data_IF_100739423918
#
_entry.id   IF_100739423918
#
_cell.length_a   1.000
_cell.length_b   1.000
_cell.length_c   1.000
_cell.angle_alpha   90.00
_cell.angle_beta   90.00
_cell.angle_gamma   90.00
#
_symmetry.space_group_name_H-M   'P 1'
#
loop_
_entity.id
_entity.type
_entity.pdbx_description
1 polymer ?
#
# COMPACT_ATOMS: atom_id res chain seq x y z
N UNK A 1 19.38 13.35 0.83
CA UNK A 1 18.14 13.22 1.48
C UNK A 1 17.60 11.85 0.79
N UNK A 2 17.02 11.06 1.99
CA UNK A 2 16.39 9.73 1.72
C UNK A 2 15.02 9.95 1.49
N UNK A 3 14.99 9.79 0.28
CA UNK A 3 12.83 10.08 -0.17
C UNK A 3 12.20 8.57 -0.27
N UNK A 4 11.38 8.82 0.78
CA UNK A 4 10.26 7.74 0.94
C UNK A 4 8.90 7.90 0.87
N UNK A 5 8.41 6.81 -0.03
CA UNK A 5 6.50 6.71 -0.23
C UNK A 5 6.41 5.91 0.72
N UNK A 6 5.28 5.84 1.15
CA UNK A 6 4.42 4.86 1.80
C UNK A 6 2.73 5.07 1.52
N UNK A 7 2.46 3.98 0.82
CA UNK A 7 0.38 3.92 0.70
C UNK A 7 -0.04 2.81 2.24
N UNK A 8 -0.94 3.27 2.43
CA UNK A 8 -1.52 2.45 3.36
C UNK A 8 -2.50 1.43 2.52
N UNK A 9 -3.27 0.92 3.35
CA UNK A 9 -4.24 -0.57 2.66
C UNK A 9 -4.87 0.00 3.06
N UNK A 10 -5.66 -0.45 2.32
CA UNK A 10 -7.20 0.17 1.95
C UNK A 10 -8.90 -0.91 0.87
N UNK A 11 -8.18 -1.85 0.56
CA UNK A 11 -8.92 -2.27 -0.92
C UNK A 11 -9.00 -1.28 -2.47
N UNK A 12 -10.56 -1.20 -2.20
CA UNK A 12 -10.79 -0.49 -3.55
C UNK A 12 -10.17 0.85 -3.46
N UNK A 13 -10.60 1.26 -2.55
CA UNK A 13 -9.67 2.75 -2.19
C UNK A 13 -8.34 2.80 -2.24
N UNK A 14 -7.71 2.30 -2.30
CA UNK A 14 -6.25 1.92 -3.49
C UNK A 14 -6.48 3.75 -4.65
N UNK A 15 -7.56 3.59 -4.97
CA UNK A 15 -7.65 4.41 -6.20
C UNK A 15 -7.43 5.94 -5.61
N UNK A 16 -8.09 6.02 -4.24
CA UNK A 16 -7.65 7.79 -3.69
C UNK A 16 -5.88 7.82 -4.02
N UNK A 17 -4.83 7.26 -3.00
CA UNK A 17 -3.67 7.62 -3.26
C UNK A 17 -2.87 7.25 -4.86
N UNK A 18 -3.80 6.65 -5.46
CA UNK A 18 -3.34 6.29 -6.91
C UNK A 18 -3.88 7.96 -7.30
N UNK A 19 -5.10 8.63 -7.61
CA UNK A 19 -5.29 9.81 -8.30
C UNK A 19 -4.43 10.80 -7.37
N UNK A 20 -3.88 10.62 -6.32
CA UNK A 20 -2.92 12.03 -5.46
C UNK A 20 -1.52 11.53 -6.39
N UNK A 21 -1.62 10.38 -6.32
CA UNK A 21 0.10 9.66 -7.35
C UNK A 21 0.27 10.07 -8.72
N UNK A 22 -0.76 10.26 -9.28
CA UNK A 22 -1.55 10.49 -10.71
C UNK A 22 -1.17 12.21 -11.16
N UNK A 23 -1.55 12.96 -9.31
CA UNK A 23 -1.61 14.07 -9.82
C UNK A 23 0.40 14.83 -9.63
N UNK A 24 0.15 14.03 -8.33
CA UNK A 24 2.23 14.18 -8.17
C UNK A 24 3.07 14.24 -9.60
N UNK A 25 2.96 12.65 -10.42
CA UNK A 25 3.65 12.62 -11.28
C UNK A 25 3.78 13.63 -12.57
N UNK A 26 2.25 14.27 -12.94
CA UNK A 26 1.94 14.98 -14.25
C UNK A 26 2.88 16.58 -13.36
N UNK A 27 2.68 16.76 -12.22
CA UNK A 27 3.45 17.87 -11.96
C UNK A 27 4.64 17.42 -11.84
N UNK A 28 5.52 16.63 -11.31
CA UNK A 28 6.54 16.13 -11.41
C UNK A 28 7.29 16.22 -12.94
N UNK A 29 6.35 15.84 -14.03
CA UNK A 29 6.88 15.33 -15.40
C UNK A 29 7.03 17.14 -15.74
N UNK A 30 5.50 18.34 -15.29
CA UNK A 30 6.04 19.50 -16.07
C UNK A 30 7.44 20.16 -15.47
N UNK A 31 7.55 20.10 -13.96
CA UNK A 31 8.58 20.69 -13.63
C UNK A 31 10.02 20.34 -13.99
N UNK A 32 9.76 19.33 -13.82
CA UNK A 32 11.69 18.67 -14.23
C UNK A 32 11.47 18.78 -15.79
N UNK A 33 10.47 19.10 -17.10
CA UNK A 33 10.44 18.99 -18.48
C UNK A 33 10.65 17.34 -19.00
N UNK A 34 10.63 16.46 -18.39
CA UNK A 34 10.48 14.84 -18.32
C UNK A 34 9.46 14.57 -18.41
N UNK A 35 8.52 14.16 -19.34
CA UNK A 35 7.37 13.66 -19.65
C UNK A 35 7.30 12.23 -19.44
N UNK A 36 8.62 11.77 -19.78
CA UNK A 36 8.63 10.13 -18.90
C UNK A 36 8.62 9.62 -17.86
N UNK A 37 9.15 10.62 -17.02
CA UNK A 37 8.79 10.68 -15.76
C UNK A 37 8.11 9.98 -14.94
N UNK A 38 8.34 8.80 -14.03
CA UNK A 38 7.30 8.04 -13.28
C UNK A 38 7.67 7.86 -11.50
N UNK A 39 7.00 8.08 -11.15
CA UNK A 39 6.84 7.77 -9.98
C UNK A 39 7.94 7.01 -9.19
N UNK A 40 7.84 5.66 -9.64
CA UNK A 40 8.93 5.24 -9.31
C UNK A 40 10.50 5.29 -9.41
N UNK A 41 10.83 6.20 -10.30
CA UNK A 41 12.22 7.09 -10.57
C UNK A 41 12.48 7.71 -9.31
N UNK A 42 11.31 8.16 -9.07
CA UNK A 42 11.87 9.77 -7.77
C UNK A 42 12.41 9.62 -6.28
N UNK A 43 11.44 8.36 -5.81
CA UNK A 43 11.44 7.79 -4.50
C UNK A 43 12.74 6.84 -4.44
N UNK A 44 13.39 6.74 -3.08
CA UNK A 44 14.88 5.70 -2.90
C UNK A 44 14.05 4.33 -2.55
N UNK A 45 13.12 4.72 -1.63
CA UNK A 45 12.40 3.20 -0.99
C UNK A 45 10.79 3.64 -1.36
N UNK A 46 9.98 2.68 -1.54
CA UNK A 46 8.16 3.00 -1.66
C UNK A 46 7.87 1.43 -0.41
N UNK A 47 6.91 1.50 0.33
CA UNK A 47 6.64 0.70 1.38
C UNK A 47 4.81 0.74 1.33
N UNK A 48 4.52 -0.71 1.38
CA UNK A 48 2.92 -0.44 0.95
C UNK A 48 2.32 -1.87 2.01
N UNK A 49 1.17 -1.60 2.13
CA UNK A 49 0.45 -2.64 2.74
C UNK A 49 -0.84 -2.79 1.85
N UNK A 50 -1.10 -4.27 1.91
CA UNK A 50 -2.38 -4.86 1.23
C UNK A 50 -2.69 -3.64 -0.31
N UNK A 51 -3.48 -3.71 -0.68
CA UNK A 51 -3.54 -2.41 -1.87
C UNK A 51 -2.59 -1.72 -2.25
N UNK A 52 -2.06 -0.61 -1.30
CA UNK A 52 -0.65 0.03 -1.47
C UNK A 52 0.70 -0.80 -0.88
N UNK A 53 0.73 -2.07 -0.97
CA UNK A 53 1.31 -3.01 -1.44
C UNK A 53 1.87 -3.14 -2.85
N UNK A 54 0.38 -3.72 -3.43
CA UNK A 54 0.30 -3.77 -4.77
C UNK A 54 0.23 -2.64 -5.74
N UNK A 55 0.25 -1.20 -5.17
CA UNK A 55 0.69 -0.44 -6.17
C UNK A 55 1.82 -0.41 -5.96
N UNK A 56 2.80 -0.28 -4.78
CA UNK A 56 4.41 -1.04 -4.85
C UNK A 56 4.92 -1.68 -5.41
N UNK A 57 4.67 -2.83 -5.81
CA UNK A 57 4.83 -3.65 -6.87
C UNK A 57 4.92 -3.16 -8.35
N UNK A 58 3.58 -2.56 -8.38
CA UNK A 58 3.89 -1.68 -10.02
C UNK A 58 4.73 -0.32 -10.13
N UNK A 59 4.92 0.24 -9.01
CA UNK A 59 5.44 1.68 -9.28
C UNK A 59 7.02 1.38 -9.43
N UNK A 60 7.56 -0.16 -8.53
CA UNK A 60 8.61 -0.54 -8.80
C UNK A 60 8.95 -1.76 -10.00
N UNK A 61 7.81 -1.78 -10.72
CA UNK A 61 8.31 -2.79 -11.56
C UNK A 61 9.06 -2.46 -12.74
N UNK A 62 10.31 -2.94 -12.96
CA UNK A 62 11.31 -2.60 -13.66
C UNK A 62 10.74 -2.84 -15.19
N UNK A 63 11.01 -1.92 -15.96
CA UNK A 63 10.84 -1.59 -17.62
C UNK A 63 12.46 -1.96 -17.84
N UNK A 64 12.37 -2.49 -19.16
CA UNK A 64 13.73 -2.39 -19.68
C UNK A 64 14.37 -1.59 -20.30
N UNK A 65 14.57 -0.26 -19.84
CA UNK A 65 15.54 0.80 -19.65
C UNK A 65 15.85 0.97 -18.50
N UNK A 66 15.58 0.26 -17.54
CA UNK A 66 15.89 0.26 -16.19
C UNK A 66 15.26 1.21 -15.28
N UNK A 67 14.33 2.13 -15.34
CA UNK A 67 13.39 3.01 -15.09
C UNK A 67 12.21 1.82 -15.18
N UNK A 68 10.92 2.81 -13.94
CA UNK A 68 9.94 2.18 -14.05
C UNK A 68 9.05 1.77 -15.27
N UNK A 69 8.50 0.92 -14.91
CA UNK A 69 7.76 0.14 -16.17
C UNK A 69 6.14 1.50 -16.39
N UNK A 70 5.59 1.10 -15.20
CA UNK A 70 4.06 1.66 -14.98
C UNK A 70 4.55 3.26 -14.62
N UNK A 71 3.40 4.06 -15.24
CA UNK A 71 2.94 5.67 -14.71
C UNK A 71 2.36 4.95 -13.38
N UNK A 72 1.81 6.04 -12.08
CA UNK A 72 0.87 5.96 -11.33
C UNK A 72 -0.58 5.60 -12.12
N UNK A 73 -0.74 6.39 -13.31
CA UNK A 73 -2.26 5.99 -13.55
C UNK A 73 -2.57 4.39 -14.22
N UNK A 74 -1.64 3.74 -14.93
CA UNK A 74 -1.19 2.61 -15.05
C UNK A 74 -1.49 2.00 -14.20
N UNK A 75 -0.79 1.93 -12.81
CA UNK A 75 -0.67 1.56 -11.66
C UNK A 75 -2.19 0.96 -11.26
N UNK A 76 -3.05 2.07 -11.15
CA UNK A 76 -3.74 2.29 -10.48
C UNK A 76 -5.41 2.25 -11.60
N UNK A 77 -4.82 1.98 -12.65
CA UNK A 77 -5.96 1.46 -13.72
C UNK A 77 -6.39 0.14 -13.40
N UNK A 78 -5.69 -0.65 -13.07
CA UNK A 78 -5.41 -2.14 -13.09
C UNK A 78 -6.72 -2.32 -11.64
N UNK A 79 -6.98 -1.27 -10.49
CA UNK A 79 -8.30 -1.32 -9.66
C UNK A 79 -9.23 -0.82 -10.58
N UNK A 80 -9.16 0.16 -11.65
CA UNK A 80 -10.66 0.66 -11.80
C UNK A 80 -11.07 0.22 -12.78
N UNK A 81 -10.08 -0.73 -13.96
CA UNK A 81 -10.84 -1.47 -15.39
C UNK A 81 -10.93 -2.76 -14.55
N UNK A 82 -10.54 -3.30 -13.63
CA UNK A 82 -10.60 -5.10 -13.20
C UNK A 82 -11.14 -4.99 -11.83
N UNK A 83 -11.76 -3.73 -11.67
CA UNK A 83 -12.13 -4.16 -10.15
C UNK A 83 -12.86 -5.06 -9.98
N UNK A 84 -14.09 -4.81 -11.08
CA UNK A 84 -15.24 -5.95 -10.93
C UNK A 84 -14.84 -6.76 -10.76
N UNK A 85 -13.74 -8.08 -11.32
CA UNK A 85 -13.22 -8.84 -11.70
C UNK A 85 -12.28 -9.57 -10.41
N UNK A 86 -11.54 -8.45 -10.14
CA UNK A 86 -10.45 -8.91 -8.54
C UNK A 86 -11.86 -8.91 -7.24
N UNK A 87 -12.28 -7.95 -6.87
CA UNK A 87 -14.03 -8.39 -6.18
C UNK A 87 -15.45 -8.93 -7.18
N UNK A 88 -15.03 -9.77 -7.72
CA UNK A 88 -15.98 -10.43 -8.30
C UNK A 88 -16.56 -11.38 -7.21
N UNK A 89 -17.87 -11.64 -6.56
CA UNK A 89 -18.35 -12.54 -6.18
C UNK A 89 -18.14 -13.82 -6.59
N UNK A 90 -17.82 -15.17 -5.25
CA UNK A 90 -17.97 -16.67 -5.63
C UNK A 90 -19.70 -16.74 -5.64
N UNK A 91 -20.05 -16.79 -7.33
CA UNK A 91 -21.54 -17.35 -7.35
C UNK A 91 -21.61 -18.46 -7.11
N UNK A 92 -21.31 -19.12 -6.75
CA UNK A 92 -20.60 -20.64 -6.50
C UNK A 92 -20.73 -21.81 -5.53
N UNK A 93 -20.84 -21.38 -4.33
CA UNK A 93 -20.54 -22.37 -3.29
C UNK A 93 -21.40 -21.54 -1.82
N UNK A 94 -22.91 -21.63 -2.30
CA UNK A 94 -24.30 -21.33 -1.00
C UNK A 94 -24.13 -23.04 -1.23
N UNK A 95 -23.45 -23.61 -0.25
CA UNK A 95 -24.31 -24.63 0.58
C UNK A 95 -24.37 -24.53 1.86
N UNK A 96 -25.28 -24.18 2.64
CA UNK A 96 -26.02 -24.13 3.79
C UNK A 96 -25.29 -24.59 4.42
N UNK A 97 -24.74 -24.63 5.81
CA UNK A 97 -24.68 -25.70 6.77
C UNK A 97 -25.05 -24.56 8.24
N UNK A 98 -26.43 -25.31 8.73
CA UNK A 98 -26.84 -24.98 9.49
C UNK A 98 -25.88 -24.49 11.05
N UNK A 99 -25.54 -22.92 11.16
CA UNK A 99 -23.96 -22.79 11.95
C UNK A 99 -23.63 -21.55 11.51
N UNK A 100 -23.68 -20.71 10.56
CA UNK A 100 -23.35 -19.60 10.23
C UNK A 100 -21.70 -19.23 10.31
N UNK A 101 -21.30 -18.86 9.13
CA UNK A 101 -19.82 -18.69 8.81
C UNK A 101 -19.27 -19.55 8.07
N UNK A 102 -19.18 -19.78 6.65
CA UNK A 102 -18.75 -20.66 6.26
C UNK A 102 -18.42 -20.30 4.64
N UNK A 103 -17.40 -19.54 4.26
CA UNK A 103 -16.57 -19.33 3.20
C UNK A 103 -16.16 -17.91 2.87
N UNK A 104 -15.41 -17.58 2.24
CA UNK A 104 -14.57 -16.46 1.86
C UNK A 104 -15.68 -15.55 0.82
N UNK A 105 -15.73 -14.12 0.81
CA UNK A 105 -15.96 -13.29 -0.08
C UNK A 105 -15.71 -13.52 -1.71
N UNK A 106 -14.55 -14.07 -2.02
CA UNK A 106 -13.80 -13.99 -3.66
C UNK A 106 -12.97 -14.70 -3.49
N UNK A 107 -12.91 -15.07 -4.99
CA UNK A 107 -11.72 -16.08 -5.41
C UNK A 107 -10.65 -15.49 -5.77
N UNK A 108 -9.26 -15.97 -5.11
CA UNK A 108 -8.19 -15.14 -5.49
C UNK A 108 -7.87 -15.26 -6.63
N UNK A 109 -8.13 -16.41 -7.56
CA UNK A 109 -7.62 -16.72 -9.19
C UNK A 109 -7.79 -15.71 -9.72
N UNK A 110 -8.58 -15.01 -10.04
CA UNK A 110 -8.92 -13.71 -10.57
C UNK A 110 -7.62 -12.38 -10.29
N UNK A 111 -7.56 -11.89 -9.46
CA UNK A 111 -6.31 -11.31 -9.02
C UNK A 111 -5.16 -11.94 -9.05
N UNK A 112 -4.98 -12.94 -8.97
CA UNK A 112 -3.91 -14.08 -9.21
C UNK A 112 -2.77 -13.82 -10.99
N UNK A 113 -4.10 -14.40 -11.12
CA UNK A 113 -3.96 -13.82 -13.16
C UNK A 113 -3.60 -12.31 -13.24
N UNK A 114 -4.23 -11.37 -13.43
CA UNK A 114 -3.96 -9.78 -13.15
C UNK A 114 -2.62 -9.89 -13.08
N UNK A 115 -2.66 -10.29 -11.39
CA UNK A 115 -0.89 -10.07 -11.13
C UNK A 115 -0.12 -10.66 -12.22
N UNK A 116 -0.37 -11.79 -12.30
CA UNK A 116 0.66 -12.94 -13.23
C UNK A 116 0.96 -11.91 -14.39
N UNK A 117 -0.25 -11.33 -15.19
CA UNK A 117 -0.35 -10.70 -16.09
C UNK A 117 0.44 -9.86 -16.09
N UNK A 118 -0.06 -8.98 -14.88
CA UNK A 118 0.52 -7.21 -15.17
C UNK A 118 2.41 -7.38 -15.04
N UNK A 119 2.41 -7.86 -13.71
CA UNK A 119 3.63 -7.84 -12.96
C UNK A 119 4.64 -8.74 -13.65
N UNK A 120 4.28 -10.05 -14.56
CA UNK A 120 5.00 -11.06 -14.83
C UNK A 120 5.16 -11.69 -13.86
N UNK A 121 4.43 -13.73 -14.35
CA UNK A 121 4.64 -14.83 -13.43
C UNK A 121 5.99 -15.06 -12.56
N UNK A 122 7.08 -14.43 -13.63
CA UNK A 122 8.72 -14.43 -13.17
C UNK A 122 9.10 -13.47 -12.25
N UNK A 123 8.17 -11.98 -12.28
CA UNK A 123 9.63 -11.39 -11.43
C UNK A 123 9.70 -11.64 -9.98
N UNK A 124 10.98 -11.76 -9.80
CA UNK A 124 11.33 -12.15 -7.83
C UNK A 124 11.07 -10.49 -7.24
N UNK A 125 11.09 -10.34 -6.06
CA UNK A 125 11.72 -9.55 -5.50
C UNK A 125 12.79 -8.70 -5.57
N UNK A 126 13.80 -9.19 -5.81
CA UNK A 126 15.00 -8.76 -6.36
C UNK A 126 15.33 -8.21 -6.95
N UNK A 127 14.12 -8.23 -7.86
CA UNK A 127 14.01 -7.54 -8.96
C UNK A 127 13.91 -6.32 -9.66
N UNK A 128 13.42 -5.80 -8.17
CA UNK A 128 12.34 -4.62 -8.16
C UNK A 128 13.43 -3.75 -8.41
N UNK A 129 13.11 -2.35 -8.85
CA UNK A 129 14.34 -1.28 -9.01
C UNK A 129 14.52 -0.66 -7.73
N UNK A 130 14.12 -0.65 -6.64
CA UNK A 130 14.16 -0.04 -5.79
C UNK A 130 14.32 -0.89 -4.31
N UNK A 131 14.88 -0.68 -3.21
CA UNK A 131 14.25 -1.09 -1.41
C UNK A 131 13.31 -1.08 -1.71
N UNK A 132 12.16 -1.83 -1.29
CA UNK A 132 10.66 -1.90 -0.74
C UNK A 132 10.18 -2.30 0.59
N UNK A 133 9.25 -2.41 0.98
CA UNK A 133 8.97 -3.04 2.18
C UNK A 133 7.46 -3.42 2.25
N UNK A 134 7.42 -4.14 1.96
CA UNK A 134 5.73 -4.83 1.62
C UNK A 134 4.95 -5.82 2.94
N UNK A 135 4.14 -5.50 3.54
CA UNK A 135 3.59 -5.77 4.85
C UNK A 135 2.98 -7.00 4.60
N UNK A 136 2.77 -8.35 5.53
CA UNK A 136 2.07 -9.28 5.24
C UNK A 136 2.40 -9.88 6.73
N UNK A 137 1.27 -10.91 7.51
CA UNK A 137 1.33 -11.63 8.36
C UNK A 137 1.57 -13.22 8.13
N UNK A 138 1.92 -13.98 9.00
CA UNK A 138 2.58 -14.93 8.94
C UNK A 138 1.87 -16.11 10.01
N UNK A 139 1.02 -16.91 9.35
CA UNK A 139 0.01 -17.06 10.75
C UNK A 139 -0.04 -18.33 11.37
N UNK A 140 0.77 -19.10 10.73
CA UNK A 140 1.71 -20.66 10.84
C UNK A 140 2.69 -20.01 12.13
N UNK A 141 3.50 -19.22 11.23
CA UNK A 141 4.73 -18.83 12.26
C UNK A 141 4.17 -17.89 13.68
N UNK A 142 3.38 -17.17 13.44
CA UNK A 142 2.41 -15.71 14.38
C UNK A 142 3.51 -15.06 14.52
N UNK A 143 3.99 -14.49 13.07
CA UNK A 143 4.74 -13.19 13.25
C UNK A 143 4.15 -12.20 12.11
N UNK A 144 5.02 -11.13 11.78
CA UNK A 144 5.18 -10.03 11.49
C UNK A 144 6.17 -10.60 10.48
N UNK A 145 5.26 -10.24 8.83
CA UNK A 145 6.47 -10.63 7.83
C UNK A 145 6.98 -9.40 6.61
N UNK A 146 7.66 -9.18 6.50
CA UNK A 146 7.82 -7.96 5.61
C UNK A 146 8.88 -8.11 4.53
N UNK A 147 8.44 -8.30 3.26
CA UNK A 147 9.18 -8.14 2.18
C UNK A 147 9.90 -7.36 1.75
N UNK A 148 11.26 -7.19 2.28
CA UNK A 148 12.07 -6.28 1.77
C UNK A 148 13.18 -7.21 0.31
N UNK A 149 13.00 -6.05 -0.72
CA UNK A 149 13.95 -5.92 -1.52
C UNK A 149 15.33 -6.00 -1.65
N UNK A 150 15.38 -5.33 -0.66
CA UNK A 150 17.26 -5.55 -0.05
C UNK A 150 17.76 -6.58 0.96
N UNK A 151 16.88 -7.72 1.61
CA UNK A 151 17.21 -8.55 1.84
C UNK A 151 16.97 -10.10 1.38
N UNK A 152 16.26 -9.58 -0.46
CA UNK A 152 16.17 -10.82 -1.40
C UNK A 152 17.36 -11.21 -1.72
N UNK A 153 18.14 -10.47 -1.77
CA UNK A 153 19.76 -11.37 -2.35
C UNK A 153 19.90 -12.85 -1.95
N UNK A 154 19.14 -13.52 -0.58
CA UNK A 154 18.93 -14.41 -0.02
C UNK A 154 17.71 -15.08 0.00
N UNK A 155 17.74 -16.04 -1.32
CA UNK A 155 16.46 -17.07 -1.42
C UNK A 155 15.61 -17.45 -1.15
N UNK A 156 15.70 -17.52 0.34
CA UNK A 156 14.46 -17.80 1.74
C UNK A 156 13.74 -16.49 1.77
N UNK A 157 14.30 -15.07 1.27
CA UNK A 157 13.66 -13.98 1.40
C UNK A 157 13.49 -13.45 -0.02
N UNK A 158 12.98 -14.06 -1.30
CA UNK A 158 13.19 -13.92 -2.47
C UNK A 158 11.90 -14.59 -2.80
N UNK A 159 11.01 -13.78 -3.13
CA UNK A 159 9.72 -14.20 -3.64
C UNK A 159 9.04 -13.56 -4.97
N UNK A 160 7.87 -14.61 -5.69
CA UNK A 160 7.94 -13.70 -6.74
C UNK A 160 6.84 -12.39 -6.39
N UNK A 161 6.89 -11.56 -7.12
CA UNK A 161 6.21 -9.91 -6.45
C UNK A 161 4.37 -10.43 -6.77
N UNK A 162 4.08 -11.22 -7.62
CA UNK A 162 2.80 -11.76 -7.95
C UNK A 162 2.33 -12.09 -6.66
N UNK A 163 2.78 -12.87 -5.79
CA UNK A 163 2.81 -13.46 -4.63
C UNK A 163 2.63 -12.95 -3.39
N UNK A 164 3.73 -11.91 -3.51
CA UNK A 164 3.75 -11.17 -2.78
C UNK A 164 2.39 -9.96 -2.21
N UNK A 165 2.24 -9.47 -3.82
CA UNK A 165 0.96 -8.90 -4.25
C UNK A 165 -0.23 -9.50 -3.62
N UNK A 166 -0.73 -10.19 -3.89
CA UNK A 166 -1.80 -11.54 -2.91
C UNK A 166 -1.41 -11.56 -1.63
N UNK A 167 -0.05 -11.96 -0.86
CA UNK A 167 -0.42 -11.89 0.26
C UNK A 167 -0.71 -10.64 1.26
N UNK A 168 -0.01 -9.49 0.76
CA UNK A 168 -0.62 -8.45 1.49
C UNK A 168 -1.86 -8.05 1.59
N UNK A 169 -2.80 -8.26 0.20
CA UNK A 169 -3.53 -8.15 -0.02
C UNK A 169 -4.71 -9.12 0.60
N UNK A 170 -4.38 -9.76 1.11
CA UNK A 170 -4.88 -11.61 1.51
C UNK A 170 -5.76 -10.97 2.58
N UNK A 171 -6.83 -9.81 3.05
CA UNK A 171 -8.01 -9.39 3.99
C UNK A 171 -8.67 -10.45 4.79
N UNK A 172 -8.33 -11.11 5.86
CA UNK A 172 -9.36 -11.66 6.33
C UNK A 172 -10.83 -11.61 6.53
N UNK A 173 -11.76 -12.34 6.52
CA UNK A 173 -13.11 -12.47 6.33
C UNK A 173 -13.35 -11.65 4.27
N UNK A 174 -12.58 -10.86 3.50
CA UNK A 174 -12.73 -10.93 2.20
C UNK A 174 -11.70 -11.91 1.52
N UNK A 175 -10.89 -12.24 1.73
CA UNK A 175 -10.18 -13.00 0.76
C UNK A 175 -9.02 -14.21 1.91
N UNK A 176 -9.19 -15.85 0.82
CA UNK A 176 -8.42 -16.80 1.47
C UNK A 176 -7.01 -16.20 1.57
N UNK A 177 -6.34 -16.61 2.99
CA UNK A 177 -4.78 -16.68 3.11
C UNK A 177 -4.34 -17.42 2.25
N UNK A 178 -3.11 -16.87 2.05
CA UNK A 178 -2.42 -16.76 0.56
C UNK A 178 -1.30 -17.75 1.64
N UNK A 179 -1.14 -19.02 0.09
CA UNK A 179 0.14 -19.84 0.31
C UNK A 179 1.06 -19.48 -0.98
N UNK A 180 2.33 -18.80 -0.26
CA UNK A 180 3.55 -18.57 -1.22
C UNK A 180 4.79 -19.23 -0.75
N UNK A 181 5.55 -19.82 -1.86
CA UNK A 181 6.60 -20.07 -1.88
C UNK A 181 8.12 -19.43 -1.79
N UNK A 182 8.61 -19.50 -0.92
CA UNK A 182 10.12 -18.72 -1.12
C UNK A 182 11.29 -19.06 -2.69
N UNK A 183 12.15 -18.39 -2.75
CA UNK A 183 13.07 -19.02 -4.17
C UNK A 183 13.52 -20.39 -3.29
N UNK A 184 13.79 -20.62 -2.36
CA UNK A 184 14.21 -21.68 -1.74
C UNK A 184 13.52 -23.00 -1.48
N UNK A 185 12.16 -22.85 -1.94
CA UNK A 185 11.01 -23.69 -2.10
C UNK A 185 10.57 -23.88 -0.41
N UNK A 186 10.47 -22.74 0.85
CA UNK A 186 10.20 -22.79 2.12
C UNK A 186 8.52 -22.33 1.64
N UNK A 187 7.48 -22.53 1.92
CA UNK A 187 6.45 -21.95 2.03
C UNK A 187 5.54 -21.23 2.68
N UNK A 188 4.47 -20.35 2.99
CA UNK A 188 4.32 -19.49 4.05
C UNK A 188 2.89 -19.28 4.08
N UNK A 189 1.92 -19.24 5.01
CA UNK A 189 0.41 -19.38 5.02
C UNK A 189 0.62 -17.99 5.62
N UNK A 190 -0.09 -16.53 4.52
CA UNK A 190 -0.08 -15.09 5.18
C UNK A 190 -1.71 -14.31 4.82
N UNK A 191 -1.48 -13.82 5.88
CA UNK A 191 -2.88 -12.94 5.49
C UNK A 191 -2.55 -11.43 5.25
N UNK A 192 -3.21 -10.68 5.33
CA UNK A 192 -3.40 -9.21 4.72
C UNK A 192 -2.08 -7.93 5.82
N UNK A 193 -1.61 -7.50 5.52
CA UNK A 193 -0.36 -6.79 6.54
C UNK A 193 -1.43 -5.72 7.11
N UNK A 194 -2.68 -5.65 6.86
CA UNK A 194 -3.56 -4.29 7.65
C UNK A 194 -3.77 -4.75 9.01
N UNK A 195 -3.92 -5.91 9.21
CA UNK A 195 -4.07 -6.53 10.45
C UNK A 195 -3.35 -5.91 11.84
N UNK A 196 -2.15 -5.82 11.05
CA UNK A 196 -1.31 -4.86 12.09
C UNK A 196 -0.28 -3.79 11.96
N UNK A 197 -0.05 -3.44 10.45
CA UNK A 197 0.52 -2.43 10.02
C UNK A 197 0.04 -1.80 8.43
N UNK A 198 -1.08 -1.16 9.12
CA UNK A 198 -2.29 -0.67 7.67
C UNK A 198 -1.56 0.48 6.93
N UNK A 199 -0.78 1.40 8.21
CA UNK A 199 0.06 2.52 8.09
C UNK A 199 1.74 1.68 7.92
N UNK A 200 1.71 1.25 6.92
CA UNK A 200 3.70 0.78 7.35
C UNK A 200 4.89 2.36 6.97
N UNK A 201 4.17 3.88 7.29
CA UNK A 201 5.14 4.48 7.41
C UNK A 201 6.39 4.02 8.22
N UNK A 202 5.86 3.30 9.27
CA UNK A 202 7.15 3.63 10.68
C UNK A 202 7.83 1.94 10.12
N UNK A 203 7.69 1.42 9.54
CA UNK A 203 8.27 -0.31 9.33
C UNK A 203 9.21 0.56 8.08
N UNK A 204 8.64 1.57 7.30
CA UNK A 204 9.43 2.25 6.38
C UNK A 204 10.37 2.97 6.94
N UNK A 205 10.50 3.86 7.75
CA UNK A 205 11.28 4.71 8.51
C UNK A 205 12.47 3.81 8.89
N UNK A 206 12.04 2.80 9.58
CA UNK A 206 13.12 2.11 10.69
C UNK A 206 13.69 1.09 9.41
N UNK A 207 13.22 1.00 8.79
CA UNK A 207 13.75 -0.29 7.29
C UNK A 207 14.62 0.36 6.59
N UNK A 208 14.78 1.86 6.27
CA UNK A 208 15.65 3.05 5.55
C UNK A 208 16.21 3.24 6.41
N UNK A 209 16.33 3.22 7.68
CA UNK A 209 17.63 3.24 8.75
C UNK A 209 18.80 2.06 8.77
N UNK A 210 17.84 1.28 8.83
CA UNK A 210 19.03 -0.62 8.59
C UNK A 210 19.30 -0.08 7.80
N UNK A 211 18.74 -0.22 6.24
CA UNK A 211 19.23 0.11 4.99
C UNK A 211 19.75 0.77 4.62
N UNK A 212 19.56 2.17 4.82
CA UNK A 212 20.94 3.38 4.66
C UNK A 212 21.82 3.59 4.87
N UNK A 213 21.83 3.04 6.78
CA UNK A 213 22.78 3.22 7.16
C UNK A 213 24.10 1.77 6.60
N UNK A 214 24.01 1.42 6.22
CA UNK A 214 24.81 -0.07 5.92
C UNK A 214 25.49 0.75 4.27
N UNK A 215 24.37 0.76 3.35
CA UNK A 215 24.46 1.40 2.05
C UNK A 215 25.36 2.40 1.85
N UNK A 216 25.46 3.75 3.07
CA UNK A 216 25.91 5.25 2.86
C UNK A 216 27.19 5.20 3.77
N UNK A 217 26.82 3.97 4.31
CA UNK A 217 28.27 4.17 6.14
C UNK A 217 28.24 5.01 6.55
N UNK A 218 26.48 5.66 7.01
CA UNK A 218 26.35 6.52 8.15
C UNK A 218 25.04 6.45 9.14
N UNK A 219 24.67 7.41 10.39
CA UNK A 219 23.62 7.15 10.68
C UNK A 219 23.09 7.64 10.16
N UNK A 220 21.74 7.16 10.10
CA UNK A 220 20.04 8.05 9.29
C UNK A 220 19.61 8.56 10.23
N UNK A 221 19.14 9.28 10.28
CA UNK A 221 18.06 9.96 11.73
C UNK A 221 16.82 10.79 10.54
N UNK A 222 15.90 11.23 11.40
CA UNK A 222 14.66 11.67 10.84
C UNK A 222 14.94 13.18 9.60
N UNK A 223 16.10 13.97 9.99
CA UNK A 223 16.83 15.00 9.30
C UNK A 223 17.41 14.51 7.63
N UNK A 224 18.16 12.77 7.87
CA UNK A 224 18.22 13.02 6.77
C UNK A 224 17.04 12.20 5.85
N UNK A 225 15.93 11.98 6.08
CA UNK A 225 14.57 10.97 5.63
C UNK A 225 13.61 12.62 4.86
N UNK A 226 13.14 12.49 3.65
CA UNK A 226 12.06 12.74 3.15
C UNK A 226 10.76 12.06 3.27
N UNK A 227 9.88 11.79 3.50
CA UNK A 227 8.68 11.06 3.93
C UNK A 227 7.37 11.39 3.58
N UNK A 228 6.96 10.76 2.07
CA UNK A 228 5.68 11.09 1.70
C UNK A 228 4.52 9.89 2.11
N UNK A 229 3.49 9.94 3.03
CA UNK A 229 2.64 8.92 3.43
C UNK A 229 1.74 9.43 2.85
N UNK A 230 0.42 8.36 2.37
CA UNK A 230 -0.82 8.48 1.51
C UNK A 230 -2.02 7.30 2.39
N UNK A 231 -2.84 8.22 2.96
CA UNK A 231 -3.77 6.97 3.23
C UNK A 231 -4.83 6.85 1.83
N UNK A 232 -5.80 5.72 2.70
CA UNK A 232 -6.75 5.23 1.82
C UNK A 232 -8.16 6.12 2.28
N UNK A 233 -8.39 6.82 2.90
CA UNK A 233 -9.53 7.66 3.60
C UNK A 233 -9.62 6.90 4.96
N UNK A 234 -10.07 7.80 5.76
CA UNK A 234 -10.51 7.61 7.39
C UNK A 234 -12.31 7.56 7.18
N UNK A 235 -12.65 6.04 7.62
CA UNK A 235 -14.34 6.39 8.28
C UNK A 235 -14.60 7.02 9.11
N UNK A 236 -15.22 8.04 8.86
CA UNK A 236 -15.94 9.39 10.26
C UNK A 236 -16.85 8.88 10.91
N UNK A 237 -17.13 7.98 10.89
CA UNK A 237 -18.29 7.60 11.10
C UNK A 237 -18.43 6.64 12.55
N UNK A 238 -18.82 7.31 13.54
CA UNK A 238 -18.10 7.06 15.22
C UNK A 238 -19.46 5.57 15.66
N UNK A 239 -18.76 4.68 16.06
CA UNK A 239 -18.96 3.68 17.00
C UNK A 239 -20.32 4.41 18.16
N UNK A 240 -21.49 4.46 18.14
CA UNK A 240 -22.29 4.97 19.01
C UNK A 240 -22.05 3.87 20.29
N UNK A 241 -22.18 4.22 21.94
CA UNK A 241 -22.29 3.51 22.98
C UNK A 241 -23.68 3.05 22.89
N UNK A 242 -24.74 3.47 22.89
CA UNK A 242 -26.19 2.83 23.14
C UNK A 242 -26.06 1.20 21.73
N UNK A 243 -25.45 1.51 20.96
CA UNK A 243 -25.57 0.22 19.62
C UNK A 243 -24.50 -0.82 20.20
N UNK A 244 -23.56 -0.17 20.77
CA UNK A 244 -21.77 -0.97 20.65
C UNK A 244 -21.51 -1.63 22.55
N UNK A 245 -22.63 -1.10 23.17
CA UNK A 245 -23.27 -1.88 24.56
C UNK A 245 -23.11 -3.28 24.74
N UNK A 246 -24.17 -3.44 23.50
CA UNK A 246 -24.88 -4.93 23.62
C UNK A 246 -24.52 -5.50 22.50
N UNK A 247 -23.66 -5.37 21.46
CA UNK A 247 -23.16 -6.14 20.49
C UNK A 247 -22.23 -7.43 21.24
N UNK A 248 -22.43 -8.42 20.39
CA UNK A 248 -22.11 -9.78 20.35
C UNK A 248 -20.77 -9.85 19.83
N UNK A 249 -20.34 -11.29 19.54
CA UNK A 249 -19.11 -11.69 18.84
C UNK A 249 -19.32 -11.52 17.39
N UNK A 250 -20.77 -11.99 16.96
CA UNK A 250 -20.87 -11.24 15.33
C UNK A 250 -20.49 -9.96 15.07
N UNK A 251 -21.71 -8.78 16.18
CA UNK A 251 -21.23 -7.40 15.92
C UNK A 251 -20.50 -6.45 15.72
N UNK A 252 -19.09 -7.34 16.47
CA UNK A 252 -17.75 -6.72 16.57
C UNK A 252 -16.69 -7.16 15.61
N UNK A 253 -16.79 -8.36 14.89
CA UNK A 253 -15.79 -8.78 13.77
C UNK A 253 -15.65 -7.48 12.79
N UNK A 254 -16.61 -6.64 12.48
CA UNK A 254 -16.11 -5.29 11.73
C UNK A 254 -15.35 -4.28 12.33
N UNK A 255 -16.34 -3.76 13.27
CA UNK A 255 -15.84 -2.95 14.00
C UNK A 255 -14.08 -3.00 14.60
N UNK A 256 -14.04 -4.00 14.70
CA UNK A 256 -12.80 -4.52 15.32
C UNK A 256 -11.80 -4.26 14.51
N UNK A 257 -11.70 -5.15 13.02
CA UNK A 257 -10.88 -4.99 11.87
C UNK A 257 -11.05 -3.13 11.55
N UNK A 258 -11.90 -2.56 11.19
CA UNK A 258 -11.91 -1.05 11.22
C UNK A 258 -10.85 -0.59 12.40
N UNK A 259 -11.22 -0.80 13.30
CA UNK A 259 -10.46 0.02 14.31
C UNK A 259 -9.32 0.01 14.36
N UNK A 260 -8.79 -1.52 14.16
CA UNK A 260 -7.17 -1.99 14.03
C UNK A 260 -6.72 -1.07 13.00
N UNK A 261 -7.16 -1.00 12.20
CA UNK A 261 -6.80 -0.21 10.96
C UNK A 261 -6.76 1.52 10.70
N UNK A 262 -7.91 1.80 11.36
CA UNK A 262 -7.94 3.33 11.79
C UNK A 262 -6.88 3.59 12.92
N UNK A 263 -7.18 3.16 13.64
CA UNK A 263 -6.31 3.07 15.22
C UNK A 263 -4.71 2.98 15.02
N UNK A 264 -4.30 2.01 14.64
CA UNK A 264 -2.96 1.90 13.74
C UNK A 264 -2.36 2.97 12.78
N UNK A 265 -2.99 3.49 12.13
CA UNK A 265 -2.65 4.96 11.06
C UNK A 265 -2.51 5.72 11.63
N UNK A 266 -3.74 6.20 12.39
CA UNK A 266 -3.30 7.69 14.00
C UNK A 266 -2.65 7.22 14.45
N UNK A 267 -2.21 6.49 15.28
CA UNK A 267 -1.17 6.25 16.43
C UNK A 267 0.34 6.60 15.57
N UNK A 268 0.36 5.75 13.98
CA UNK A 268 2.13 5.48 12.99
C UNK A 268 1.85 7.38 12.93
N UNK A 269 0.98 7.85 12.08
CA UNK A 269 1.24 9.16 12.06
C UNK A 269 1.45 10.07 13.11
N UNK A 270 1.01 10.10 14.32
CA UNK A 270 1.06 10.66 15.62
C UNK A 270 2.60 10.83 16.17
N UNK A 271 3.06 9.61 15.99
CA UNK A 271 4.53 9.29 16.46
C UNK A 271 5.60 9.49 15.26
N UNK A 272 5.14 9.67 13.91
CA UNK A 272 6.24 10.30 12.84
C UNK A 272 6.38 11.48 12.96
N UNK A 273 5.16 12.29 13.29
CA UNK A 273 4.95 13.83 13.66
C UNK A 273 5.95 14.09 14.61
N UNK A 274 5.93 13.41 15.91
CA UNK A 274 6.72 13.77 16.88
C UNK A 274 8.12 12.97 16.45
N UNK A 275 8.28 12.01 15.98
CA UNK A 275 10.21 11.82 15.99
C UNK A 275 10.76 12.89 14.40
N UNK A 276 9.90 13.71 13.66
CA UNK A 276 10.63 14.60 12.81
C UNK A 276 10.51 16.12 13.44
N UNK A 277 9.49 16.18 14.14
CA UNK A 277 9.51 17.45 15.54
C UNK A 277 10.48 17.50 16.02
N UNK A 278 10.81 16.35 16.40
CA UNK A 278 12.42 16.39 17.57
C UNK A 278 13.56 16.49 17.27
N UNK A 279 13.54 16.50 15.83
CA UNK A 279 14.64 16.97 15.13
C UNK A 279 14.46 18.16 14.06
N UNK A 280 13.57 18.95 14.84
CA UNK A 280 13.19 20.21 14.32
C UNK A 280 13.04 19.85 12.52
N UNK A 281 12.53 19.28 12.31
CA UNK A 281 12.31 18.91 10.88
C UNK A 281 10.86 18.43 9.84
N UNK A 282 10.07 19.25 10.78
CA UNK A 282 8.92 18.26 11.16
C UNK A 282 8.11 18.29 9.31
N UNK A 283 8.70 19.25 8.32
CA UNK A 283 8.23 19.39 7.27
C UNK A 283 8.60 18.18 6.35
N UNK A 284 9.60 17.24 6.93
CA UNK A 284 10.27 16.32 6.33
C UNK A 284 9.12 15.21 6.20
N UNK A 285 8.28 15.20 7.33
CA UNK A 285 7.21 14.17 6.84
C UNK A 285 5.64 14.91 6.60
N UNK A 286 5.26 14.47 5.71
CA UNK A 286 4.29 14.31 5.03
C UNK A 286 3.09 13.63 4.82
N UNK A 287 1.92 13.56 5.52
CA UNK A 287 0.99 12.68 5.51
C UNK A 287 -0.63 13.35 4.66
N UNK A 288 -0.95 12.40 3.80
CA UNK A 288 -2.00 13.00 3.20
C UNK A 288 -3.33 11.99 3.05
N UNK A 289 -4.56 12.06 3.50
CA UNK A 289 -5.24 11.62 4.25
C UNK A 289 -6.27 12.07 2.99
N UNK A 290 -6.80 11.30 1.74
CA UNK A 290 -7.72 11.95 1.10
C UNK A 290 -9.26 11.72 1.49
N UNK A 291 -10.20 12.44 0.95
CA UNK A 291 -11.76 12.30 1.57
C UNK A 291 -12.29 11.45 0.52
N UNK A 292 -12.66 10.72 0.81
CA UNK A 292 -13.78 9.70 0.69
C UNK A 292 -14.94 10.64 -0.69
N UNK A 293 -15.60 12.03 0.24
CA UNK A 293 -16.74 12.59 -0.52
C UNK A 293 -17.75 12.00 -0.25
N UNK A 294 -18.41 11.25 -1.31
CA UNK A 294 -19.82 10.72 -1.78
C UNK A 294 -19.48 8.73 -2.40
N UNK A 295 -18.48 8.57 -2.10
CA UNK A 295 -18.12 7.35 -2.13
C UNK A 295 -18.28 6.40 -0.94
N UNK A 296 -18.78 5.25 -1.47
CA UNK A 296 -18.98 4.11 -0.57
C UNK A 296 -17.99 3.84 0.49
N UNK A 297 -18.13 3.54 1.76
CA UNK A 297 -16.99 3.20 2.98
C UNK A 297 -16.51 1.94 3.04
N UNK A 298 -16.98 1.03 2.16
CA UNK A 298 -16.65 -0.45 2.07
C UNK A 298 -15.59 -0.68 1.19
N UNK A 299 -14.60 -1.28 1.94
CA UNK A 299 -13.19 -1.93 1.15
C UNK A 299 -13.17 -2.41 -0.28
N UNK A 300 -14.52 -3.17 -0.38
CA UNK A 300 -14.92 -3.61 -1.69
C UNK A 300 -15.87 -3.44 -2.32
N UNK A 301 -16.53 -2.60 -2.04
CA UNK A 301 -17.55 -2.10 -2.80
C UNK A 301 -17.35 -1.64 -4.53
N UNK A 302 -17.26 -1.99 -5.38
CA UNK A 302 -16.59 -2.44 -6.66
C UNK A 302 -18.10 -1.80 -7.33
N UNK A 303 -19.14 -0.89 -7.26
CA UNK A 303 -20.32 -0.78 -8.25
C UNK A 303 -19.44 0.27 -9.06
N UNK A 304 -19.69 -0.07 -10.31
CA UNK A 304 -19.47 0.81 -11.51
C UNK A 304 -19.67 2.62 -10.78
N UNK A 305 -20.78 3.41 -10.21
CA UNK A 305 -20.89 4.22 -9.52
C UNK A 305 -19.93 4.00 -8.39
N UNK A 306 -19.63 3.61 -7.63
CA UNK A 306 -18.45 3.66 -6.00
C UNK A 306 -17.10 3.95 -7.18
N UNK A 307 -16.94 3.14 -8.12
CA UNK A 307 -15.52 3.24 -8.59
C UNK A 307 -15.25 4.62 -8.85
N UNK A 308 -16.00 5.10 -9.89
CA UNK A 308 -16.41 6.72 -10.11
C UNK A 308 -16.34 7.65 -8.96
N UNK A 309 -16.95 7.20 -8.31
CA UNK A 309 -17.06 7.95 -6.92
C UNK A 309 -15.83 8.39 -6.02
N UNK A 310 -15.25 7.12 -6.31
CA UNK A 310 -13.40 7.08 -5.29
C UNK A 310 -12.83 7.73 -5.99
N UNK A 311 -12.61 7.49 -7.69
CA UNK A 311 -11.80 8.38 -8.88
C UNK A 311 -12.52 10.19 -8.68
N UNK A 312 -13.64 10.63 -8.67
CA UNK A 312 -13.41 11.79 -8.20
C UNK A 312 -13.00 12.47 -6.98
N UNK A 313 -13.33 11.36 -5.93
CA UNK A 313 -12.56 11.86 -4.65
C UNK A 313 -11.43 11.75 -4.56
N UNK A 314 -10.62 10.90 -5.71
CA UNK A 314 -9.24 10.92 -5.07
C UNK A 314 -8.80 12.27 -6.10
N UNK A 315 -9.54 12.88 -7.21
CA UNK A 315 -9.19 14.09 -8.02
C UNK A 315 -9.30 15.04 -7.46
N UNK A 316 -10.71 14.99 -6.78
CA UNK A 316 -10.77 16.56 -5.62
C UNK A 316 -9.93 16.28 -4.37
N UNK A 317 -9.41 15.48 -3.99
CA UNK A 317 -8.47 15.19 -2.80
C UNK A 317 -7.06 15.68 -3.24
N UNK A 318 -6.67 15.82 -4.77
CA UNK A 318 -5.24 15.72 -4.82
C UNK A 318 -5.14 17.53 -5.46
N UNK A 319 -6.28 17.81 -5.86
CA UNK A 319 -6.80 19.19 -6.40
C UNK A 319 -6.53 20.11 -4.95
N UNK A 320 -7.24 19.59 -3.64
CA UNK A 320 -7.27 20.01 -2.52
C UNK A 320 -5.62 20.01 -1.61
N UNK A 321 -4.95 19.07 -2.05
CA UNK A 321 -3.35 18.95 -1.84
C UNK A 321 -2.68 19.84 -3.00
N UNK A 322 -3.03 20.31 -3.80
CA UNK A 322 -2.00 21.10 -4.98
C UNK A 322 -0.94 21.58 -4.47
N UNK A 323 -0.77 22.44 -3.43
CA UNK A 323 0.54 23.31 -2.71
C UNK A 323 1.09 22.41 -2.43
N UNK A 324 0.99 21.11 -1.63
CA UNK A 324 1.47 20.59 -0.93
C UNK A 324 2.09 19.42 -2.06
N UNK A 325 1.68 18.84 -2.92
CA UNK A 325 1.72 17.98 -4.45
C UNK A 325 3.24 18.85 -5.01
N UNK A 326 2.95 20.42 -4.84
CA UNK A 326 3.98 21.26 -5.51
C UNK A 326 5.00 21.23 -4.86
N UNK A 327 5.17 21.23 -3.40
CA UNK A 327 6.34 20.75 -2.49
C UNK A 327 7.04 19.72 -2.64
N UNK A 328 6.06 18.63 -2.54
CA UNK A 328 6.60 17.22 -2.63
C UNK A 328 7.39 17.50 -4.49
N UNK A 329 7.01 17.68 -5.39
CA UNK A 329 7.77 17.51 -6.20
C UNK A 329 8.71 18.38 -6.54
N UNK A 330 8.79 19.34 -5.87
CA UNK A 330 9.82 20.38 -5.53
C UNK A 330 11.28 18.95 -4.85
N UNK A 331 10.96 18.83 -3.66
CA UNK A 331 11.74 17.57 -2.98
C UNK A 331 12.68 17.36 -3.45
N UNK A 332 11.75 16.34 -4.42
CA UNK A 332 11.23 14.95 -5.30
C UNK A 332 13.17 15.46 -6.32
N UNK A 333 12.61 16.67 -7.11
CA UNK A 333 13.17 16.82 -8.44
C UNK A 333 14.58 17.77 -7.93
N UNK A 334 14.68 17.65 -6.85
CA UNK A 334 15.84 18.35 -6.26
C UNK A 334 16.73 17.66 -5.66
N UNK A 335 17.16 16.91 -6.93
CA UNK A 335 18.41 15.94 -6.57
C UNK A 335 19.38 16.84 -6.44
N UNK A 336 19.94 17.00 -5.40
CA UNK A 336 21.74 17.62 -5.10
C UNK A 336 22.30 16.16 -5.99
N UNK A 337 23.10 17.02 -7.08
CA UNK A 337 24.34 16.46 -7.78
C UNK A 337 25.31 16.31 -6.02
N UNK A 338 25.06 15.29 -5.84
CA UNK A 338 26.46 14.96 -4.89
C UNK A 338 27.10 13.32 -5.17
N UNK A 339 28.07 13.38 -5.87
CA UNK A 339 29.47 13.34 -5.57
C UNK A 339 29.57 11.74 -6.29
#
# INVERSE_FOLDING_TARGET
MIRILTIDGGGIRGILPGQILTKLEEIIQNKSGNPEAKIGDYFDMIAGTSTGGILTAFLLCPGFDGKAKYTAKEAVSTYIEQGGDIFEKSFGHSIVSAGGITDEKYQATNLENILKEKLGADLWLSSLLKPCLITAYDIENRRATFFNQADASVPKNNFKVWEIARATSAAPTYFEAAQITSEEGEKFTLVDGGVFANNPALCAYAEARKYFKKSLNKNISAKDIFMVSLGTGSIEKPYMYDSAKDWGVAQWIKPLVDIMMSGSSETIDFQLKHIFDSEDVPQQYIRIEPGMGSSDQDMDSVSELNLHALKLAGENSANRYEDKLEFIADQLIQRKETV
#
